data_IF_533309138366
#
_entry.id   IF_533309138366
#
_cell.length_a   1.000
_cell.length_b   1.000
_cell.length_c   1.000
_cell.angle_alpha   90.00
_cell.angle_beta   90.00
_cell.angle_gamma   90.00
#
_symmetry.space_group_name_H-M   'P 1'
#
loop_
_entity.id
_entity.type
_entity.pdbx_description
1 polymer ?
#
# COMPACT_ATOMS: atom_id res chain seq x y z
N UNK A 1 -5.18 -7.71 -18.73
CA UNK A 1 -6.34 -7.93 -17.37
C UNK A 1 -5.56 -8.24 -16.46
N UNK A 2 -5.29 -7.55 -15.64
CA UNK A 2 -4.89 -7.44 -14.18
C UNK A 2 -5.28 -6.41 -13.35
N UNK A 3 -4.93 -6.59 -11.87
CA UNK A 3 -4.58 -5.77 -11.07
C UNK A 3 -3.60 -5.26 -10.85
N UNK A 4 -3.70 -3.29 -11.01
CA UNK A 4 -2.39 -2.80 -10.45
C UNK A 4 -2.62 -2.13 -9.26
N UNK A 5 -1.85 -2.36 -8.49
CA UNK A 5 -1.67 -2.07 -7.11
C UNK A 5 -0.55 -1.00 -7.12
N UNK A 6 -0.76 0.42 -6.85
CA UNK A 6 0.06 1.09 -7.07
C UNK A 6 0.03 2.40 -5.35
N UNK A 7 0.95 2.29 -4.60
CA UNK A 7 0.94 3.19 -3.36
C UNK A 7 1.54 5.03 -3.87
N UNK A 8 0.27 5.67 -3.12
CA UNK A 8 0.50 7.00 -3.35
C UNK A 8 0.49 7.53 -2.58
N UNK A 9 0.96 8.72 -2.83
CA UNK A 9 1.31 9.57 -1.41
C UNK A 9 0.59 11.10 -1.49
N UNK A 10 -0.37 11.44 -0.89
CA UNK A 10 -1.13 12.26 -0.92
C UNK A 10 -0.87 13.22 -0.04
N UNK A 11 -0.08 14.22 -0.34
CA UNK A 11 0.54 15.24 0.46
C UNK A 11 -0.73 16.83 -0.12
N UNK A 12 -0.85 17.93 0.84
CA UNK A 12 -0.98 19.10 1.07
C UNK A 12 -0.18 20.10 0.68
N UNK A 13 -0.32 20.98 -0.01
CA UNK A 13 0.66 22.69 0.08
C UNK A 13 0.33 23.42 1.17
N UNK A 14 1.19 23.95 2.32
CA UNK A 14 0.81 24.88 3.17
C UNK A 14 0.97 26.43 2.40
N UNK A 15 0.13 26.72 1.99
CA UNK A 15 0.01 28.36 1.09
C UNK A 15 0.77 29.14 2.13
N UNK A 16 1.23 29.21 3.39
CA UNK A 16 2.32 29.83 3.34
C UNK A 16 3.55 29.62 3.86
N UNK A 17 4.17 28.39 3.99
CA UNK A 17 5.48 28.06 3.93
C UNK A 17 6.08 27.36 2.31
N UNK A 18 5.43 26.96 1.49
CA UNK A 18 5.21 26.42 0.59
C UNK A 18 5.53 24.96 0.61
N UNK A 19 5.39 24.22 1.57
CA UNK A 19 5.92 23.08 2.54
C UNK A 19 4.97 21.87 2.10
N UNK A 20 5.11 20.74 1.69
CA UNK A 20 4.06 19.51 2.02
C UNK A 20 4.10 19.02 3.27
N UNK A 21 2.72 18.75 3.37
CA UNK A 21 2.41 18.80 5.01
C UNK A 21 0.98 17.58 4.64
N UNK A 22 0.40 16.86 5.84
CA UNK A 22 -0.10 16.27 6.24
C UNK A 22 -1.41 16.67 7.14
N UNK A 23 -2.58 16.74 7.19
CA UNK A 23 -3.72 16.34 8.00
C UNK A 23 -3.60 14.99 9.14
N UNK A 24 -3.49 15.62 10.45
CA UNK A 24 -3.79 14.15 10.69
C UNK A 24 -4.99 14.61 12.24
N UNK A 25 -5.27 13.39 13.07
CA UNK A 25 -6.08 14.18 14.24
C UNK A 25 -5.11 14.46 15.56
N UNK A 26 -4.64 14.97 16.05
CA UNK A 26 -4.34 14.79 17.13
C UNK A 26 -5.12 15.13 18.31
N UNK A 27 -5.38 14.46 19.37
CA UNK A 27 -6.66 14.65 20.48
C UNK A 27 -7.67 15.12 20.19
N UNK A 28 -8.11 14.82 19.06
CA UNK A 28 -9.66 15.42 18.68
C UNK A 28 -9.80 16.30 17.79
N UNK A 29 -8.14 17.24 17.47
CA UNK A 29 -8.10 18.50 16.66
C UNK A 29 -8.10 18.03 15.59
N UNK A 30 -7.75 18.36 14.52
CA UNK A 30 -6.72 18.78 12.76
C UNK A 30 -5.60 19.43 13.25
N UNK A 31 -5.03 18.70 12.84
CA UNK A 31 -3.54 19.51 13.33
C UNK A 31 -2.70 18.86 11.57
N UNK A 32 -2.08 19.72 11.21
CA UNK A 32 -0.54 19.53 10.10
C UNK A 32 0.70 19.51 10.84
N UNK A 33 1.43 18.25 10.26
CA UNK A 33 2.50 17.76 9.99
C UNK A 33 3.06 18.38 9.07
N UNK A 34 4.00 19.23 8.74
CA UNK A 34 5.52 19.07 7.56
C UNK A 34 5.65 17.88 7.21
N UNK A 35 5.79 17.90 6.14
CA UNK A 35 6.51 16.29 5.37
C UNK A 35 7.60 16.97 5.07
N UNK A 36 8.72 15.78 5.38
CA UNK A 36 10.16 16.30 4.85
C UNK A 36 10.32 14.88 4.01
N UNK A 37 10.37 15.07 3.37
CA UNK A 37 11.20 13.78 1.95
C UNK A 37 11.98 12.89 2.58
N UNK A 38 13.11 13.06 3.06
CA UNK A 38 13.93 12.81 3.48
C UNK A 38 13.95 11.78 4.62
N UNK A 39 12.78 12.31 5.31
CA UNK A 39 11.93 11.26 7.11
C UNK A 39 11.62 10.19 6.20
N UNK A 40 10.93 10.21 5.04
CA UNK A 40 10.42 9.22 4.26
C UNK A 40 10.78 8.80 2.82
N UNK A 41 12.22 8.36 3.19
CA UNK A 41 13.23 7.44 2.30
C UNK A 41 12.70 5.77 2.29
N UNK A 42 11.97 5.62 1.05
CA UNK A 42 12.01 4.14 1.09
C UNK A 42 13.31 2.85 0.96
N UNK A 43 13.18 2.25 1.75
CA UNK A 43 14.59 1.39 1.45
C UNK A 43 14.36 0.81 -0.05
N UNK A 44 15.81 0.28 0.04
CA UNK A 44 15.75 -0.25 -1.75
C UNK A 44 15.37 -1.75 -1.68
N UNK A 45 15.33 -2.58 -1.11
CA UNK A 45 14.47 -3.63 -0.66
C UNK A 45 13.25 -3.53 -1.54
N UNK A 46 12.28 -2.45 -0.87
CA UNK A 46 11.11 -2.26 -0.96
C UNK A 46 10.68 -1.24 -2.20
N UNK A 47 11.52 -1.16 -3.26
CA UNK A 47 10.73 -0.33 -4.01
C UNK A 47 10.68 -0.92 -4.91
N UNK A 48 10.22 -2.38 -4.98
CA UNK A 48 9.90 -3.42 -6.16
C UNK A 48 8.32 -3.01 -6.13
N UNK A 49 8.16 -3.43 -4.66
CA UNK A 49 6.75 -3.16 -3.81
C UNK A 49 5.75 -1.36 -4.19
N UNK A 50 6.10 -0.98 -4.88
CA UNK A 50 5.56 0.40 -4.35
C UNK A 50 4.71 0.24 -6.03
N UNK A 51 4.82 -0.01 -6.56
CA UNK A 51 3.90 -0.36 -7.94
C UNK A 51 4.23 -1.56 -8.29
N UNK A 52 3.00 -2.46 -8.45
CA UNK A 52 3.11 -3.91 -8.68
C UNK A 52 2.13 -3.70 -9.55
N UNK A 53 2.14 -4.92 -10.58
CA UNK A 53 0.97 -5.48 -11.18
C UNK A 53 0.87 -6.85 -11.43
N UNK A 54 -0.25 -7.47 -11.50
CA UNK A 54 -0.89 -9.09 -12.04
C UNK A 54 -1.57 -9.51 -11.14
N UNK A 55 -1.95 -10.72 -11.43
CA UNK A 55 -3.24 -11.39 -11.00
C UNK A 55 -3.95 -12.27 -9.52
N UNK A 56 -2.02 -12.72 -8.95
CA UNK A 56 -1.64 -12.71 -7.89
C UNK A 56 -2.32 -11.78 -6.53
N UNK A 57 -2.64 -10.61 -7.18
CA UNK A 57 -3.03 -9.67 -6.37
C UNK A 57 -4.93 -9.57 -5.75
N UNK A 58 -5.31 -10.53 -6.78
CA UNK A 58 -6.80 -11.10 -6.92
C UNK A 58 -7.23 -10.89 -5.49
N UNK A 59 -6.32 -12.36 -4.71
CA UNK A 59 -6.67 -12.93 -3.44
C UNK A 59 -6.24 -11.97 -2.05
N UNK A 60 -5.46 -10.98 -2.61
CA UNK A 60 -5.82 -9.88 -1.12
C UNK A 60 -6.42 -8.63 -1.16
N UNK A 61 -7.17 -8.67 -2.37
CA UNK A 61 -8.32 -7.35 -2.29
C UNK A 61 -9.55 -8.02 -2.48
N UNK A 62 -9.85 -8.93 -2.13
CA UNK A 62 -11.47 -9.70 -1.99
C UNK A 62 -12.46 -9.29 -1.35
N UNK A 63 -11.79 -8.43 0.04
CA UNK A 63 -11.95 -7.82 0.86
C UNK A 63 -12.53 -6.09 0.48
N UNK A 64 -12.22 -5.98 -0.57
CA UNK A 64 -12.27 -4.01 -1.25
C UNK A 64 -12.94 -4.30 -2.72
N UNK A 65 -14.21 -3.81 -2.11
CA UNK A 65 -15.20 -3.72 -3.14
C UNK A 65 -15.09 -2.85 -3.98
N UNK A 66 -14.82 -2.38 -5.26
CA UNK A 66 -14.84 -1.79 -6.57
C UNK A 66 -13.95 -1.38 -7.47
N UNK A 67 -14.66 -0.97 -8.49
CA UNK A 67 -13.28 -1.06 -9.59
C UNK A 67 -11.67 -0.34 -9.47
N UNK A 68 -11.92 0.61 -8.10
CA UNK A 68 -11.07 1.50 -7.55
C UNK A 68 -11.13 1.54 -6.07
N UNK A 69 -10.40 1.44 -5.13
CA UNK A 69 -10.38 0.94 -3.74
C UNK A 69 -9.06 2.04 -3.00
N UNK A 70 -9.03 2.58 -2.36
CA UNK A 70 -8.26 3.44 -1.31
C UNK A 70 -8.50 2.53 -0.29
N UNK A 71 -6.88 2.02 0.36
CA UNK A 71 -6.82 1.43 1.82
C UNK A 71 -5.93 1.81 2.42
N UNK A 72 -5.72 2.32 3.98
CA UNK A 72 -4.13 2.53 4.29
C UNK A 72 -3.69 1.49 4.48
N UNK A 73 -2.34 1.13 4.79
CA UNK A 73 -1.29 -0.29 5.35
C UNK A 73 -1.57 -1.01 6.19
N UNK A 74 -2.29 -0.23 7.56
CA UNK A 74 -2.99 -1.22 8.69
C UNK A 74 -4.78 -1.62 8.04
N UNK A 75 -5.56 -0.98 6.63
CA UNK A 75 -6.42 -1.50 6.51
C UNK A 75 -6.33 -3.10 5.62
N UNK A 76 -5.22 -2.41 4.85
CA UNK A 76 -4.97 -3.61 4.35
C UNK A 76 -4.47 -4.53 4.89
N UNK A 77 -3.26 -4.42 6.02
CA UNK A 77 -2.83 -5.09 6.74
C UNK A 77 -3.82 -6.35 8.00
N UNK A 78 -4.95 -5.85 8.13
CA UNK A 78 -5.78 -6.46 8.77
C UNK A 78 -6.71 -7.39 7.70
N UNK A 79 -7.07 -7.38 6.42
CA UNK A 79 -7.27 -8.38 5.77
C UNK A 79 -5.95 -9.09 4.12
N UNK A 80 -4.90 -8.76 5.07
CA UNK A 80 -4.01 -9.68 4.41
C UNK A 80 -3.94 -11.31 4.28
N UNK A 81 -3.74 -11.87 3.11
CA UNK A 81 -4.26 -13.09 3.03
C UNK A 81 -3.00 -14.04 3.94
N UNK A 82 -3.37 -15.50 4.12
CA UNK A 82 -2.85 -16.61 4.19
C UNK A 82 -1.90 -17.18 2.84
N UNK A 83 -0.40 -17.42 3.11
CA UNK A 83 0.39 -17.55 2.32
C UNK A 83 -0.29 -19.09 1.33
N UNK A 84 -0.97 -20.07 2.16
CA UNK A 84 -1.56 -20.78 1.80
C UNK A 84 -2.88 -20.75 0.64
N UNK A 85 -3.50 -19.71 1.34
CA UNK A 85 -4.57 -19.26 0.96
C UNK A 85 -4.62 -19.00 -0.57
N UNK A 86 -3.61 -17.95 -0.59
CA UNK A 86 -3.28 -16.97 -2.33
C UNK A 86 -2.38 -18.08 -3.00
N UNK A 87 -1.33 -18.85 -2.46
CA UNK A 87 -1.30 -20.42 -2.72
C UNK A 87 -1.80 -21.05 -3.55
N UNK A 88 -3.12 -21.62 -3.23
CA UNK A 88 -4.19 -22.29 -3.80
C UNK A 88 -5.40 -21.51 -5.19
N UNK A 89 -5.36 -20.33 -4.81
CA UNK A 89 -5.57 -19.50 -5.77
C UNK A 89 -4.91 -18.99 -6.86
N UNK A 90 -3.88 -19.02 -6.24
CA UNK A 90 -2.44 -18.63 -7.78
C UNK A 90 -1.85 -19.89 -8.34
N UNK A 91 -2.59 -21.36 -7.97
CA UNK A 91 -2.23 -22.20 -8.52
C UNK A 91 -2.39 -22.51 -9.80
N UNK A 92 -4.09 -21.73 -10.20
CA UNK A 92 -4.65 -21.44 -11.07
C UNK A 92 -4.21 -20.73 -11.95
N UNK A 93 -3.08 -19.73 -11.92
CA UNK A 93 -2.62 -19.04 -12.58
C UNK A 93 -0.93 -19.31 -12.56
N UNK A 94 -0.26 -19.57 -14.35
CA UNK A 94 0.88 -20.06 -14.68
C UNK A 94 1.73 -19.32 -14.48
N UNK A 95 2.10 -18.63 -12.43
CA UNK A 95 2.91 -17.26 -12.66
C UNK A 95 3.56 -17.61 -11.52
N UNK A 96 4.78 -18.39 -11.78
CA UNK A 96 6.15 -18.50 -11.01
C UNK A 96 6.90 -17.74 -10.16
N UNK A 97 6.48 -16.49 -10.49
CA UNK A 97 7.21 -14.99 -10.40
C UNK A 97 6.92 -14.71 -8.54
N UNK A 98 5.42 -15.05 -8.29
CA UNK A 98 4.87 -14.83 -6.88
C UNK A 98 4.85 -15.59 -5.44
N UNK A 99 5.97 -16.11 -5.20
CA UNK A 99 6.02 -16.86 -4.22
C UNK A 99 6.01 -16.43 -2.84
N UNK A 100 6.34 -17.30 -1.79
CA UNK A 100 6.02 -17.17 -0.30
C UNK A 100 6.91 -15.91 0.24
N UNK A 101 8.13 -16.02 -0.50
CA UNK A 101 9.05 -14.73 0.18
C UNK A 101 8.47 -13.60 -0.59
N UNK A 102 8.16 -13.33 -1.59
CA UNK A 102 7.44 -12.15 -2.17
C UNK A 102 6.31 -11.81 -0.94
N UNK A 103 5.67 -12.60 -0.66
CA UNK A 103 3.99 -12.69 -0.11
C UNK A 103 4.99 -12.09 1.26
N UNK A 104 5.79 -12.74 2.11
CA UNK A 104 6.17 -12.15 3.14
C UNK A 104 6.99 -10.92 3.57
N UNK A 105 7.95 -10.51 1.75
CA UNK A 105 8.35 -9.26 1.80
C UNK A 105 7.23 -8.09 1.69
N UNK A 106 6.38 -8.43 1.10
CA UNK A 106 5.53 -7.52 0.99
C UNK A 106 4.96 -7.17 1.44
N UNK A 107 4.77 -7.66 2.66
CA UNK A 107 3.87 -7.88 4.26
C UNK A 107 4.67 -6.86 4.99
N UNK A 108 6.12 -7.37 5.64
CA UNK A 108 7.06 -6.47 5.79
C UNK A 108 7.06 -5.10 5.20
N UNK A 109 7.02 -4.66 3.91
CA UNK A 109 7.20 -3.66 3.67
C UNK A 109 5.96 -2.75 4.10
N UNK A 110 4.70 -3.39 4.17
CA UNK A 110 3.06 -3.02 4.50
C UNK A 110 3.59 -2.32 5.74
N UNK A 111 3.64 -3.02 6.85
CA UNK A 111 3.94 -3.12 8.20
C UNK A 111 5.12 -1.61 8.44
N UNK A 112 6.31 -1.55 7.86
CA UNK A 112 7.07 -0.69 7.76
C UNK A 112 6.38 0.56 7.11
N UNK A 113 5.55 0.43 6.44
CA UNK A 113 4.88 2.03 5.92
C UNK A 113 3.64 2.68 7.12
N UNK A 114 3.07 1.39 7.03
CA UNK A 114 2.36 1.55 8.80
C UNK A 114 3.22 1.89 9.48
N UNK A 115 4.34 1.79 10.34
CA UNK A 115 4.86 2.14 11.20
C UNK A 115 5.64 3.65 10.93
N UNK A 116 6.01 4.16 9.71
CA UNK A 116 6.71 5.17 8.95
C UNK A 116 5.90 6.13 8.72
N UNK A 117 4.43 5.91 8.51
CA UNK A 117 3.16 6.67 7.48
C UNK A 117 2.13 6.53 8.53
N UNK A 118 1.49 6.20 9.26
CA UNK A 118 0.13 5.95 9.03
C UNK A 118 -0.40 6.51 8.35
N UNK A 119 -0.35 7.51 8.42
CA UNK A 119 -1.83 8.90 8.26
C UNK A 119 -1.31 9.07 6.28
N UNK A 120 -0.31 8.52 5.99
CA UNK A 120 0.18 9.45 4.64
C UNK A 120 0.14 8.55 3.61
N UNK A 121 0.82 7.08 3.94
CA UNK A 121 0.33 6.29 2.67
C UNK A 121 -0.83 5.54 2.42
N UNK A 122 -0.92 5.62 1.41
CA UNK A 122 -2.59 4.95 0.85
C UNK A 122 -2.24 4.02 -0.23
N UNK A 123 -2.55 3.04 -0.44
CA UNK A 123 -3.00 2.23 -1.62
C UNK A 123 -4.08 2.03 -2.35
N UNK A 124 -3.50 2.48 -3.33
CA UNK A 124 -4.79 2.51 -4.43
C UNK A 124 -4.79 1.31 -5.27
N UNK A 125 -5.84 0.93 -5.43
CA UNK A 125 -5.73 -0.49 -6.34
C UNK A 125 -6.83 -0.42 -7.28
N UNK A 126 -6.13 -0.75 -8.89
CA UNK A 126 -6.97 -0.50 -9.71
C UNK A 126 -7.04 -1.94 -10.64
N UNK A 127 -8.46 -1.72 -11.40
CA UNK A 127 -8.69 -2.72 -12.22
C UNK A 127 -8.19 -2.68 -13.51
N UNK A 128 -6.83 -3.00 -14.20
CA UNK A 128 -6.70 -2.36 -15.80
C UNK A 128 -7.29 -3.63 -16.26
N UNK A 129 -8.05 -3.05 -17.40
CA UNK A 129 -8.47 -4.31 -18.85
C UNK A 129 -7.06 -4.30 -19.98
#
# INVERSE_FOLDING_TARGET
MGFDLTISFTLSIDEKTGMPYVNFINQGFLDKKTYDPEEFKIPEKYLEYIEQRGNQFKSYIKNFNGDMFTARPKDFLHFYPDWNAVKIENELLDDDYWNETNHNDFKEFLEWMDAKSPYISIFEIHWSY
#
